data_IF_953470554450
#
_entry.id   IF_953470554450
#
_cell.length_a   1.000
_cell.length_b   1.000
_cell.length_c   1.000
_cell.angle_alpha   90.00
_cell.angle_beta   90.00
_cell.angle_gamma   90.00
#
_symmetry.space_group_name_H-M   'P 1'
#
loop_
_entity.id
_entity.type
_entity.pdbx_description
1 polymer ?
#
# COMPACT_ATOMS: atom_id res chain seq x y z
N UNK A 1 -6.34 16.74 9.83
CA UNK A 1 -7.10 15.37 10.81
C UNK A 1 -6.69 16.55 11.77
N UNK A 2 -7.87 15.77 13.07
CA UNK A 2 -7.31 15.94 14.31
C UNK A 2 -6.71 14.34 14.80
N UNK A 3 -6.38 14.16 15.88
CA UNK A 3 -5.84 13.22 16.62
C UNK A 3 -6.90 11.89 16.82
N UNK A 4 -8.39 12.58 17.26
CA UNK A 4 -9.07 11.78 17.72
C UNK A 4 -9.69 11.06 16.67
N UNK A 5 -10.12 11.71 15.45
CA UNK A 5 -10.52 11.37 14.07
C UNK A 5 -9.17 10.30 13.38
N UNK A 6 -7.75 10.64 13.45
CA UNK A 6 -6.91 9.67 13.37
C UNK A 6 -7.03 8.20 13.75
N UNK A 7 -7.18 8.07 15.41
CA UNK A 7 -7.28 7.29 15.93
C UNK A 7 -8.70 6.28 15.67
N UNK A 8 -9.35 7.07 15.23
CA UNK A 8 -10.42 6.15 14.66
C UNK A 8 -10.65 6.01 13.76
N UNK A 9 -9.47 5.79 12.49
CA UNK A 9 -9.34 5.89 11.49
C UNK A 9 -8.78 4.37 11.35
N UNK A 10 -7.75 4.57 12.31
CA UNK A 10 -6.73 3.42 12.49
C UNK A 10 -7.29 2.24 13.99
N UNK A 11 -8.40 2.40 13.90
CA UNK A 11 -9.16 1.46 14.55
C UNK A 11 -9.04 1.63 16.03
N UNK A 12 -7.96 2.45 16.51
CA UNK A 12 -6.92 2.54 17.77
C UNK A 12 -8.28 2.56 18.83
N UNK A 13 -8.09 2.63 19.85
CA UNK A 13 -8.96 2.70 21.30
C UNK A 13 -8.56 4.30 21.46
N UNK A 14 -9.76 5.44 21.71
CA UNK A 14 -8.99 6.85 22.54
C UNK A 14 -8.58 6.88 23.32
N UNK A 15 -8.25 5.78 24.64
CA UNK A 15 -7.57 5.38 25.55
C UNK A 15 -6.58 4.98 25.54
N UNK A 16 -6.20 4.51 24.56
CA UNK A 16 -4.98 3.17 24.77
C UNK A 16 -4.01 4.00 24.55
N UNK A 17 -2.35 3.55 25.30
CA UNK A 17 -1.50 4.29 24.86
C UNK A 17 -0.70 4.57 23.78
N UNK A 18 -0.60 5.79 23.13
CA UNK A 18 0.13 5.44 21.92
C UNK A 18 1.04 5.20 21.88
N UNK A 19 2.03 4.64 20.99
CA UNK A 19 3.24 3.69 20.94
C UNK A 19 3.46 3.95 19.06
N UNK A 20 5.06 3.80 18.41
CA UNK A 20 5.32 3.92 17.02
C UNK A 20 4.55 2.67 16.46
N UNK A 21 5.02 1.49 17.60
CA UNK A 21 4.33 -0.16 17.35
C UNK A 21 2.77 0.17 16.91
N UNK A 22 2.19 0.55 18.26
CA UNK A 22 0.81 0.47 18.11
C UNK A 22 0.30 0.92 17.11
N UNK A 23 0.86 2.47 16.81
CA UNK A 23 0.59 3.14 15.37
C UNK A 23 0.72 2.33 14.41
N UNK A 24 1.55 1.72 13.80
CA UNK A 24 2.05 0.99 12.58
C UNK A 24 1.52 -0.56 12.46
N UNK A 25 1.25 -0.81 13.54
CA UNK A 25 0.91 -2.14 13.24
C UNK A 25 -0.61 -2.01 13.21
N UNK A 26 -1.59 -1.05 13.35
CA UNK A 26 -2.95 -0.26 13.29
C UNK A 26 -2.99 -0.16 11.76
N UNK A 27 -1.88 0.67 11.21
CA UNK A 27 -2.25 1.59 9.91
C UNK A 27 -1.89 0.19 8.84
N UNK A 28 -0.94 -1.12 9.28
CA UNK A 28 -0.63 -2.01 8.71
C UNK A 28 -1.86 -3.34 8.31
N UNK A 29 -2.69 -2.94 9.27
CA UNK A 29 -3.89 -4.53 9.89
C UNK A 29 -4.93 -3.59 8.59
N UNK A 30 -5.31 -2.08 9.10
CA UNK A 30 -5.78 -1.00 8.10
C UNK A 30 -5.93 -1.26 6.40
N UNK A 31 -4.65 -1.39 6.15
CA UNK A 31 -4.38 -1.29 4.92
C UNK A 31 -4.35 -2.34 4.38
N UNK A 32 -4.42 -3.59 4.86
CA UNK A 32 -4.21 -5.29 4.51
C UNK A 32 -6.21 -5.59 4.31
N UNK A 33 -6.75 -4.83 5.05
CA UNK A 33 -7.99 -5.07 5.28
C UNK A 33 -9.15 -4.62 4.43
N UNK A 34 -8.59 -3.42 3.74
CA UNK A 34 -8.92 -2.08 2.57
C UNK A 34 -8.17 -2.34 1.00
N UNK A 35 -6.84 -3.63 1.16
CA UNK A 35 -6.22 -3.56 -0.23
C UNK A 35 -7.07 -3.74 -1.20
N UNK A 36 -6.62 -2.89 -2.50
CA UNK A 36 -7.07 -2.87 -3.68
C UNK A 36 -7.54 -4.17 -4.27
N UNK A 37 -6.73 -4.82 -4.19
CA UNK A 37 -7.35 -6.39 -4.59
C UNK A 37 -8.49 -7.23 -4.13
N UNK A 38 -9.13 -6.56 -2.93
CA UNK A 38 -10.11 -7.15 -2.61
C UNK A 38 -11.66 -6.82 -3.27
N UNK A 39 -11.56 -5.44 -3.78
CA UNK A 39 -12.52 -5.50 -4.20
C UNK A 39 -12.67 -5.93 -5.83
N UNK A 40 -13.49 -6.67 -6.64
CA UNK A 40 -13.58 -7.09 -7.66
C UNK A 40 -14.01 -6.08 -8.85
N UNK A 41 -15.37 -4.67 -8.49
CA UNK A 41 -14.93 -3.84 -9.18
C UNK A 41 -14.16 -2.54 -9.19
N UNK A 42 -14.45 -1.78 -10.44
CA UNK A 42 -13.45 -0.68 -10.44
C UNK A 42 -13.54 0.77 -9.36
N UNK A 43 -14.88 0.75 -9.07
CA UNK A 43 -15.24 1.87 -8.47
C UNK A 43 -14.99 1.37 -6.18
N UNK A 44 -14.82 0.37 -6.57
CA UNK A 44 -14.36 -0.42 -5.07
C UNK A 44 -12.50 -0.44 -5.06
N UNK A 45 -11.82 -0.65 -5.72
CA UNK A 45 -10.99 -0.13 -5.95
C UNK A 45 -10.31 1.58 -6.03
N UNK A 46 -10.78 2.22 -6.48
CA UNK A 46 -10.86 3.99 -6.51
C UNK A 46 -10.87 3.91 -4.79
N UNK A 47 -12.15 3.36 -4.56
CA UNK A 47 -12.40 4.13 -3.26
C UNK A 47 -11.52 3.70 -1.59
N UNK A 48 -10.67 2.28 -2.54
CA UNK A 48 -10.11 1.70 -1.71
C UNK A 48 -8.62 2.08 -1.68
N UNK A 49 -8.02 2.79 -2.94
CA UNK A 49 -6.71 3.47 -3.04
C UNK A 49 -7.18 4.95 -2.21
N UNK A 50 -7.97 5.67 -2.24
CA UNK A 50 -8.30 6.49 -1.57
C UNK A 50 -8.42 6.89 -0.33
N UNK A 51 -8.96 5.31 0.22
CA UNK A 51 -8.72 5.03 1.50
C UNK A 51 -7.63 5.46 2.16
N UNK A 52 -6.34 4.44 1.35
CA UNK A 52 -5.02 3.98 1.82
C UNK A 52 -4.24 5.86 1.85
N UNK A 53 -4.51 6.77 1.13
CA UNK A 53 -4.23 8.37 1.59
C UNK A 53 -4.93 8.61 2.48
N UNK A 54 -5.69 8.46 2.65
CA UNK A 54 -6.51 8.64 4.49
C UNK A 54 -5.52 7.52 5.58
N UNK A 55 -5.48 6.50 5.24
CA UNK A 55 -5.23 5.68 7.16
C UNK A 55 -3.15 6.60 6.81
N UNK A 56 -2.88 6.97 5.36
CA UNK A 56 -1.40 7.38 5.56
C UNK A 56 -1.34 9.01 6.26
N UNK A 57 -2.45 9.99 6.04
CA UNK A 57 -2.70 10.72 6.62
C UNK A 57 -2.92 10.52 8.31
N UNK A 58 -3.57 9.57 8.92
CA UNK A 58 -4.16 9.30 10.03
C UNK A 58 -2.65 8.70 10.59
N UNK A 59 -1.81 7.75 10.18
CA UNK A 59 -0.83 7.89 10.75
C UNK A 59 0.31 8.68 10.93
N UNK A 60 0.33 9.46 10.12
CA UNK A 60 1.47 11.03 9.94
C UNK A 60 0.79 11.69 11.46
N UNK A 61 -0.10 11.90 11.64
CA UNK A 61 -1.13 12.69 12.58
C UNK A 61 -0.50 12.27 13.83
N UNK A 62 -0.83 10.56 14.28
CA UNK A 62 -0.57 10.29 15.40
C UNK A 62 1.35 10.12 15.63
N UNK A 63 2.22 10.14 14.37
CA UNK A 63 3.61 10.06 14.84
C UNK A 63 4.09 11.44 15.31
N UNK A 64 3.14 12.45 14.60
CA UNK A 64 3.68 13.96 15.01
C UNK A 64 2.97 14.00 16.51
N UNK A 65 2.11 13.62 16.95
CA UNK A 65 1.42 13.58 18.15
C UNK A 65 2.48 13.18 18.95
N UNK A 66 3.58 12.19 18.81
CA UNK A 66 4.56 11.69 19.79
C UNK A 66 5.35 12.06 19.68
N UNK A 67 5.94 12.78 18.39
CA UNK A 67 7.13 13.71 18.66
C UNK A 67 6.99 15.12 19.42
N UNK A 68 5.85 15.07 19.28
CA UNK A 68 5.22 16.87 19.93
C UNK A 68 5.28 16.90 21.50
N UNK A 69 6.37 17.70 22.31
CA UNK A 69 6.91 17.73 23.15
C UNK A 69 5.79 18.56 24.24
N UNK A 70 4.97 17.07 24.70
CA UNK A 70 4.11 17.50 25.49
C UNK A 70 4.55 17.88 26.69
N UNK A 71 4.49 19.38 27.09
CA UNK A 71 4.77 20.25 28.16
C UNK A 71 4.26 19.58 29.16
N UNK A 72 4.71 19.07 30.48
CA UNK A 72 3.96 18.48 31.68
C UNK A 72 2.81 19.12 32.06
N UNK A 73 1.76 18.85 31.35
CA UNK A 73 0.70 19.36 31.83
C UNK A 73 1.21 19.42 33.47
N UNK A 74 0.94 20.42 33.88
CA UNK A 74 0.85 21.06 34.96
C UNK A 74 -0.76 21.32 35.62
N UNK A 75 -1.21 20.31 36.88
CA UNK A 75 -2.50 20.17 37.36
C UNK A 75 -3.06 21.49 37.32
N UNK A 76 -3.85 21.46 36.24
CA UNK A 76 -4.25 23.01 36.26
C UNK A 76 -5.72 23.16 37.49
N UNK A 77 -5.02 24.49 37.99
CA UNK A 77 -5.70 24.82 39.45
C UNK A 77 -7.13 24.73 39.00
N UNK A 78 -7.84 24.18 39.83
CA UNK A 78 -9.31 24.24 39.24
C UNK A 78 -9.90 25.64 39.23
N UNK A 79 -10.30 26.25 38.27
CA UNK A 79 -10.91 27.34 37.92
C UNK A 79 -12.49 27.29 38.96
N UNK A 80 -12.64 28.69 39.44
CA UNK A 80 -14.18 28.90 40.25
C UNK A 80 -14.92 28.42 39.44
N UNK A 81 -15.87 27.08 39.65
CA UNK A 81 -17.26 27.31 39.21
C UNK A 81 -18.14 28.34 39.00
N UNK A 82 -18.27 29.27 38.27
CA UNK A 82 -19.43 29.88 37.82
C UNK A 82 -20.44 28.90 37.36
N UNK A 83 -21.84 29.00 38.04
CA UNK A 83 -22.61 28.18 37.70
C UNK A 83 -23.12 29.07 36.40
N UNK A 84 -23.32 28.69 35.16
CA UNK A 84 -23.88 29.32 33.64
C UNK A 84 -25.40 29.14 34.03
N UNK A 85 -25.81 30.09 33.81
CA UNK A 85 -27.79 30.41 33.89
C UNK A 85 -28.15 29.44 32.47
N UNK A 86 -29.75 28.79 33.18
CA UNK A 86 -29.87 28.09 32.42
C UNK A 86 -30.25 28.25 30.95
N UNK A 87 -30.57 29.63 30.72
CA UNK A 87 -30.65 30.53 29.33
C UNK A 87 -29.49 30.42 28.27
N UNK A 88 -28.29 30.49 28.73
CA UNK A 88 -27.28 30.01 27.31
C UNK A 88 -27.25 28.28 26.74
N UNK A 89 -27.74 27.45 27.52
CA UNK A 89 -28.30 26.19 27.06
C UNK A 89 -29.10 26.26 25.63
N UNK A 90 -30.07 27.02 26.11
CA UNK A 90 -30.95 27.03 25.00
C UNK A 90 -30.78 28.18 23.21
N UNK A 91 -29.59 28.92 23.86
CA UNK A 91 -29.05 29.43 22.42
C UNK A 91 -28.34 28.54 21.63
N UNK A 92 -27.46 27.82 22.35
CA UNK A 92 -26.32 26.53 21.42
C UNK A 92 -27.66 25.73 20.73
N UNK A 93 -28.19 24.83 21.36
CA UNK A 93 -28.78 24.05 20.60
C UNK A 93 -30.00 24.81 19.47
N UNK A 94 -30.78 26.04 19.66
CA UNK A 94 -31.02 26.32 18.40
C UNK A 94 -30.41 26.79 17.43
N UNK A 95 -29.19 27.32 17.37
CA UNK A 95 -28.08 27.43 16.59
C UNK A 95 -27.55 26.52 15.60
N UNK A 96 -27.55 25.56 16.74
CA UNK A 96 -27.29 23.91 16.13
C UNK A 96 -28.05 23.76 14.92
N UNK A 97 -29.47 23.48 15.29
CA UNK A 97 -30.35 22.79 14.14
C UNK A 97 -30.76 23.85 13.59
N UNK A 98 -30.29 24.66 13.48
CA UNK A 98 -30.53 25.48 12.14
C UNK A 98 -29.18 25.69 10.98
N UNK A 99 -28.24 25.38 11.34
CA UNK A 99 -26.83 24.96 10.70
C UNK A 99 -27.31 23.70 9.99
N UNK A 100 -27.67 22.70 10.56
CA UNK A 100 -27.64 21.40 9.89
C UNK A 100 -28.67 21.35 9.39
N UNK A 101 -29.61 21.86 9.41
CA UNK A 101 -30.80 22.26 8.26
C UNK A 101 -29.94 23.43 6.97
N UNK A 102 -29.55 23.96 7.05
CA UNK A 102 -29.10 24.63 5.94
C UNK A 102 -28.11 23.68 5.29
N UNK A 103 -27.48 22.85 5.90
CA UNK A 103 -25.76 21.78 5.08
C UNK A 103 -26.98 21.03 4.62
N UNK A 104 -27.81 20.33 4.90
CA UNK A 104 -28.59 19.22 4.36
C UNK A 104 -29.49 20.29 3.19
N UNK A 105 -30.08 21.37 3.29
CA UNK A 105 -30.58 22.08 2.13
C UNK A 105 -29.62 22.75 1.16
N UNK A 106 -28.25 22.61 1.08
CA UNK A 106 -27.50 22.60 0.44
C UNK A 106 -26.41 21.70 -0.13
N UNK A 107 -26.60 20.54 -0.28
CA UNK A 107 -26.05 19.26 -0.13
C UNK A 107 -26.86 18.65 -1.44
N UNK A 108 -27.81 19.19 -1.73
CA UNK A 108 -28.97 19.07 -2.72
C UNK A 108 -28.65 19.51 -4.10
N UNK A 109 -28.23 20.67 -4.01
CA UNK A 109 -28.13 22.05 -5.40
C UNK A 109 -26.32 21.67 -5.88
N UNK A 110 -25.46 20.97 -5.39
CA UNK A 110 -24.06 20.78 -6.02
C UNK A 110 -23.81 19.70 -6.85
N UNK A 111 -24.65 18.88 -6.95
CA UNK A 111 -24.54 17.80 -8.05
C UNK A 111 -25.05 17.90 -9.65
N UNK A 112 -24.72 19.36 -9.77
CA UNK A 112 -25.42 19.42 -11.02
C UNK A 112 -23.93 20.40 -12.34
N UNK A 113 -23.22 20.95 -11.46
CA UNK A 113 -21.99 21.32 -12.28
C UNK A 113 -20.25 21.41 -12.65
N UNK A 114 -20.21 19.80 -12.14
CA UNK A 114 -19.05 19.39 -12.13
C UNK A 114 -18.80 17.99 -13.13
N UNK A 115 -19.54 18.29 -14.29
CA UNK A 115 -19.43 16.99 -15.24
C UNK A 115 -18.71 18.09 -16.39
N UNK A 116 -17.96 18.91 -16.62
CA UNK A 116 -17.45 19.41 -17.82
C UNK A 116 -15.59 19.76 -17.76
N UNK A 117 -14.71 19.27 -17.17
CA UNK A 117 -13.35 19.96 -17.05
C UNK A 117 -12.46 18.67 -16.50
N UNK A 118 -13.22 17.36 -16.25
CA UNK A 118 -12.36 16.30 -16.10
C UNK A 118 -11.20 15.22 -17.01
N UNK A 119 -11.30 16.11 -18.35
CA UNK A 119 -11.04 15.23 -19.17
C UNK A 119 -9.72 15.82 -20.27
N UNK A 120 -8.90 16.81 -19.22
CA UNK A 120 -7.66 17.18 -20.30
C UNK A 120 -6.65 17.48 -18.92
N UNK A 121 -6.50 16.63 -18.02
CA UNK A 121 -4.95 16.55 -17.01
C UNK A 121 -4.37 15.36 -16.70
N UNK A 122 -4.77 14.35 -16.95
CA UNK A 122 -4.36 12.84 -16.98
C UNK A 122 -3.35 12.50 -18.44
N UNK A 123 -3.24 13.41 -19.05
CA UNK A 123 -2.25 12.72 -20.69
C UNK A 123 -0.83 13.06 -20.67
N UNK A 124 -0.09 13.25 -19.56
CA UNK A 124 1.33 13.69 -19.77
C UNK A 124 1.78 12.77 -18.52
N UNK A 125 1.79 11.85 -18.25
CA UNK A 125 2.72 10.93 -17.35
C UNK A 125 2.42 9.19 -17.66
N UNK A 126 1.25 9.16 -18.85
CA UNK A 126 0.73 7.75 -18.85
C UNK A 126 1.25 7.69 -20.90
N UNK A 127 1.94 8.50 -21.23
CA UNK A 127 3.05 7.74 -22.61
C UNK A 127 4.32 6.51 -22.15
N UNK A 128 3.45 5.33 -21.68
CA UNK A 128 3.54 4.26 -22.82
C UNK A 128 1.79 3.23 -22.39
N UNK A 129 0.89 3.17 -22.52
CA UNK A 129 0.16 2.26 -22.89
C UNK A 129 -1.73 2.59 -22.79
N UNK A 130 -2.07 3.42 -23.80
CA UNK A 130 -2.80 3.48 -24.27
C UNK A 130 -4.51 3.07 -23.74
N UNK A 131 -5.22 3.61 -23.41
CA UNK A 131 -6.88 3.27 -23.28
C UNK A 131 -7.11 2.10 -23.68
N UNK A 132 -7.13 0.67 -24.08
CA UNK A 132 -7.69 -0.11 -24.88
C UNK A 132 -6.90 -1.23 -24.80
N UNK A 133 -5.78 -1.62 -24.53
CA UNK A 133 -5.22 -2.73 -24.07
C UNK A 133 -5.51 -3.58 -22.56
N UNK A 134 -6.89 -4.14 -23.20
CA UNK A 134 -7.01 -5.39 -22.24
C UNK A 134 -6.24 -6.64 -22.84
N UNK A 135 -5.03 -6.98 -22.49
CA UNK A 135 -4.21 -8.04 -23.59
C UNK A 135 -3.40 -8.34 -22.68
N UNK A 136 -2.40 -7.42 -21.81
CA UNK A 136 -1.64 -8.51 -21.07
C UNK A 136 -1.13 -8.04 -20.09
N UNK A 137 -2.30 -8.76 -19.32
CA UNK A 137 -2.08 -8.94 -17.71
C UNK A 137 -0.78 -9.93 -17.33
N UNK A 138 0.07 -10.38 -18.24
CA UNK A 138 1.60 -11.17 -18.38
C UNK A 138 2.38 -10.16 -19.49
N UNK A 139 3.76 -9.70 -18.81
CA UNK A 139 5.18 -10.04 -19.68
C UNK A 139 5.54 -11.19 -19.22
N UNK A 140 6.22 -11.57 -20.71
CA UNK A 140 7.07 -13.05 -20.83
C UNK A 140 8.41 -12.71 -21.65
N UNK A 141 9.88 -12.90 -20.98
CA UNK A 141 10.59 -12.94 -21.45
C UNK A 141 11.17 -14.13 -21.61
N UNK A 142 11.69 -14.93 -22.74
CA UNK A 142 12.01 -15.71 -23.39
C UNK A 142 13.46 -16.00 -23.02
N UNK A 143 14.19 -17.68 -22.53
CA UNK A 143 15.29 -17.85 -21.84
C UNK A 143 16.38 -17.15 -22.70
N UNK A 144 16.20 -17.06 -23.78
CA UNK A 144 17.30 -16.07 -24.86
C UNK A 144 17.46 -14.62 -24.14
N UNK A 145 16.66 -14.27 -24.12
CA UNK A 145 16.54 -12.64 -23.64
C UNK A 145 16.73 -12.31 -22.33
N UNK A 146 16.77 -13.22 -21.59
CA UNK A 146 17.06 -13.14 -19.85
C UNK A 146 18.54 -12.80 -19.50
N UNK A 147 19.59 -13.46 -20.24
CA UNK A 147 20.48 -13.53 -19.95
C UNK A 147 20.97 -13.88 -18.48
N UNK A 148 20.14 -14.49 -18.28
CA UNK A 148 20.52 -15.92 -16.80
C UNK A 148 21.79 -16.78 -17.16
N UNK A 149 22.22 -16.83 -16.39
CA UNK A 149 23.33 -18.50 -16.30
C UNK A 149 22.56 -19.62 -16.72
N UNK A 150 21.51 -19.97 -15.98
CA UNK A 150 21.25 -20.91 -16.17
C UNK A 150 19.51 -20.69 -17.06
N UNK A 151 19.44 -21.24 -18.16
CA UNK A 151 18.23 -20.99 -19.39
C UNK A 151 17.38 -21.08 -18.66
N UNK A 152 16.51 -19.94 -18.71
CA UNK A 152 15.45 -19.84 -17.89
C UNK A 152 15.05 -18.67 -18.57
N UNK A 153 13.36 -18.78 -19.25
CA UNK A 153 12.26 -17.47 -19.29
C UNK A 153 11.80 -17.08 -17.79
N UNK A 154 11.25 -15.98 -18.29
CA UNK A 154 10.22 -15.48 -16.71
C UNK A 154 9.09 -14.79 -17.13
N UNK A 155 7.80 -14.85 -16.70
CA UNK A 155 6.74 -14.26 -16.75
C UNK A 155 6.34 -13.54 -15.68
N UNK A 156 5.86 -12.19 -15.98
CA UNK A 156 5.67 -11.15 -14.93
C UNK A 156 4.44 -10.99 -15.00
N UNK A 157 3.90 -10.83 -13.44
CA UNK A 157 2.09 -11.01 -13.30
C UNK A 157 1.92 -9.98 -13.29
N UNK A 158 0.50 -8.84 -13.39
CA UNK A 158 -0.45 -8.20 -12.92
C UNK A 158 -1.56 -8.34 -12.25
N UNK A 159 -2.09 -9.48 -12.76
CA UNK A 159 -3.05 -9.98 -12.45
C UNK A 159 -3.83 -11.11 -11.03
N UNK A 160 -2.59 -10.57 -10.24
CA UNK A 160 -2.96 -10.96 -9.07
C UNK A 160 -2.72 -12.52 -8.20
N UNK A 161 -2.34 -13.47 -9.24
CA UNK A 161 -2.02 -15.12 -9.18
C UNK A 161 -1.78 -15.62 -7.88
N UNK A 162 -0.39 -14.60 -7.55
CA UNK A 162 0.39 -14.82 -6.46
C UNK A 162 -0.06 -13.88 -5.05
N UNK A 163 -1.27 -13.11 -5.50
CA UNK A 163 -0.96 -12.81 -4.10
C UNK A 163 -1.31 -13.05 -2.66
N UNK A 164 -1.67 -14.56 -2.72
CA UNK A 164 -2.01 -15.20 -1.71
C UNK A 164 0.20 -15.42 -1.33
N UNK A 165 0.67 -15.74 -1.96
CA UNK A 165 2.30 -15.80 -1.72
C UNK A 165 3.04 -14.37 -1.36
N UNK A 166 2.43 -13.13 -2.12
CA UNK A 166 2.88 -11.75 -1.99
C UNK A 166 2.96 -11.89 0.08
N UNK A 167 3.48 -12.00 0.18
CA UNK A 167 3.75 -12.35 2.02
C UNK A 167 3.28 -10.87 2.87
N UNK A 168 2.82 -11.01 3.76
CA UNK A 168 2.22 -10.14 4.85
C UNK A 168 3.23 -8.47 5.15
N UNK A 169 4.33 -9.12 4.63
CA UNK A 169 5.57 -8.17 5.07
C UNK A 169 5.86 -7.12 3.97
N UNK A 170 5.15 -6.79 2.75
CA UNK A 170 5.50 -5.95 2.00
C UNK A 170 4.31 -5.05 1.39
N UNK A 171 4.44 -3.97 2.42
CA UNK A 171 3.12 -2.96 2.31
C UNK A 171 2.96 -2.48 1.34
N UNK A 172 4.60 -2.14 0.19
CA UNK A 172 4.34 -1.78 -0.78
C UNK A 172 4.14 -2.38 -2.14
N UNK A 173 3.62 -3.32 -1.64
CA UNK A 173 3.65 -4.75 -2.60
C UNK A 173 4.44 -6.21 -2.75
N UNK A 174 4.16 -6.98 -3.61
CA UNK A 174 5.58 -7.31 -4.52
C UNK A 174 5.27 -7.76 -5.90
N UNK A 175 6.45 -8.01 -6.53
CA UNK A 175 7.15 -8.61 -8.10
C UNK A 175 6.58 -9.87 -7.67
N UNK A 176 5.21 -10.04 -8.84
CA UNK A 176 4.83 -11.78 -8.99
C UNK A 176 5.75 -12.26 -10.25
N UNK A 177 6.03 -12.93 -10.45
CA UNK A 177 7.51 -13.54 -11.43
C UNK A 177 6.78 -15.04 -11.31
N UNK A 178 7.29 -15.98 -12.54
CA UNK A 178 7.78 -17.51 -12.64
C UNK A 178 8.68 -17.46 -13.33
N UNK A 179 9.67 -18.43 -12.95
CA UNK A 179 10.74 -18.91 -13.84
C UNK A 179 9.99 -19.97 -14.48
N UNK A 180 10.73 -20.39 -15.73
CA UNK A 180 10.49 -21.64 -16.55
C UNK A 180 12.05 -22.19 -17.09
N UNK A 181 12.49 -23.05 -16.47
CA UNK A 181 13.82 -23.48 -17.04
C UNK A 181 13.64 -24.42 -17.98
N UNK A 182 14.86 -24.56 -18.89
CA UNK A 182 14.93 -25.47 -19.88
C UNK A 182 15.82 -26.93 -19.54
N UNK A 183 15.47 -26.80 -18.35
CA UNK A 183 15.96 -28.03 -17.35
C UNK A 183 15.87 -28.19 -16.60
N UNK A 184 15.84 -29.72 -15.63
CA UNK A 184 15.61 -29.90 -14.12
C UNK A 184 16.93 -29.95 -13.79
N UNK A 185 16.54 -29.11 -12.72
CA UNK A 185 17.81 -28.38 -11.60
C UNK A 185 17.36 -29.23 -10.35
N UNK A 186 18.41 -29.88 -9.30
CA UNK A 186 18.50 -30.17 -8.02
C UNK A 186 17.82 -28.98 -6.89
N UNK A 187 18.83 -28.10 -7.09
CA UNK A 187 18.56 -26.56 -6.63
C UNK A 187 18.75 -25.44 -7.46
N UNK A 188 17.81 -24.66 -7.75
CA UNK A 188 17.48 -23.53 -8.25
C UNK A 188 18.05 -22.31 -7.27
N UNK A 189 19.07 -21.49 -7.92
CA UNK A 189 19.35 -20.67 -6.88
C UNK A 189 19.26 -19.17 -7.69
N UNK A 190 18.32 -17.88 -6.89
CA UNK A 190 17.65 -17.22 -7.94
C UNK A 190 18.13 -16.10 -7.08
N UNK A 191 19.10 -14.82 -7.50
CA UNK A 191 19.80 -13.51 -7.09
C UNK A 191 18.49 -12.82 -7.03
N UNK A 192 17.80 -11.77 -6.21
CA UNK A 192 17.05 -10.87 -6.12
C UNK A 192 17.74 -9.91 -5.70
N UNK A 193 17.88 -8.66 -6.19
CA UNK A 193 18.60 -7.36 -6.33
C UNK A 193 17.69 -6.27 -6.10
N UNK A 194 17.73 -5.22 -5.36
CA UNK A 194 17.13 -3.94 -4.99
C UNK A 194 17.76 -2.56 -4.96
N UNK A 195 16.93 -1.72 -5.25
CA UNK A 195 17.60 -0.49 -5.65
C UNK A 195 16.59 0.61 -4.98
N UNK A 196 16.63 1.84 -5.11
CA UNK A 196 16.32 3.02 -5.02
C UNK A 196 16.40 3.67 -6.55
N UNK A 197 16.83 3.74 -7.47
CA UNK A 197 17.27 4.57 -8.58
C UNK A 197 17.11 3.84 -9.74
N UNK A 198 15.83 4.41 -10.36
CA UNK A 198 15.53 3.77 -11.53
C UNK A 198 16.23 3.31 -12.97
N UNK A 199 16.95 4.47 -12.52
CA UNK A 199 18.45 4.66 -13.69
C UNK A 199 19.80 4.15 -13.23
N UNK A 200 19.63 3.23 -12.34
CA UNK A 200 21.01 2.97 -11.83
C UNK A 200 20.47 0.97 -12.17
N UNK A 201 21.63 0.36 -12.66
CA UNK A 201 21.49 -1.23 -12.55
C UNK A 201 22.40 -1.55 -11.65
N UNK A 202 22.84 -0.30 -10.65
CA UNK A 202 23.74 -1.31 -9.84
C UNK A 202 22.94 -1.55 -8.39
N UNK A 203 23.38 -2.74 -7.95
CA UNK A 203 22.34 -3.50 -6.98
C UNK A 203 23.00 -2.38 -5.26
N UNK A 204 21.91 -1.86 -4.68
CA UNK A 204 22.26 -1.60 -3.37
C UNK A 204 22.14 -2.85 -2.28
N UNK A 205 21.12 -3.96 -2.40
CA UNK A 205 20.64 -4.87 -1.84
C UNK A 205 20.79 -6.34 -2.74
N UNK A 206 21.10 -7.16 -2.06
CA UNK A 206 20.97 -8.65 -2.85
C UNK A 206 20.42 -10.01 -1.90
N UNK A 207 19.58 -10.63 -2.31
CA UNK A 207 19.23 -11.70 -1.65
C UNK A 207 18.55 -12.84 -2.65
N UNK A 208 19.10 -14.01 -1.82
CA UNK A 208 19.60 -15.24 -2.67
C UNK A 208 18.31 -16.25 -1.96
N UNK A 209 17.55 -16.46 -2.98
CA UNK A 209 16.69 -17.74 -2.96
C UNK A 209 17.06 -18.70 -3.33
N UNK A 210 16.62 -19.95 -2.83
CA UNK A 210 16.85 -21.48 -3.29
C UNK A 210 15.69 -22.04 -3.36
N UNK A 211 15.54 -23.00 -4.67
CA UNK A 211 14.28 -23.76 -5.03
C UNK A 211 14.64 -25.03 -5.08
N UNK A 212 14.30 -26.21 -4.11
CA UNK A 212 14.45 -27.38 -4.74
C UNK A 212 14.06 -27.85 -6.14
N UNK A 213 13.98 -29.37 -6.49
CA UNK A 213 13.48 -30.17 -7.11
C UNK A 213 12.57 -29.36 -8.38
N UNK A 214 13.28 -28.45 -8.97
CA UNK A 214 12.79 -27.65 -10.12
C UNK A 214 12.63 -28.83 -11.33
N UNK A 215 11.82 -28.85 -12.41
CA UNK A 215 11.36 -29.37 -13.31
C UNK A 215 11.55 -28.45 -14.35
N UNK A 216 12.01 -29.30 -15.65
CA UNK A 216 12.08 -28.26 -16.72
C UNK A 216 10.36 -27.90 -17.19
N UNK A 217 10.28 -26.75 -17.89
CA UNK A 217 9.16 -25.93 -18.34
C UNK A 217 7.54 -25.77 -17.45
N UNK A 218 7.79 -26.37 -16.08
CA UNK A 218 6.99 -26.17 -15.18
C UNK A 218 7.19 -24.65 -14.39
N UNK A 219 6.05 -24.14 -14.27
CA UNK A 219 5.99 -22.74 -13.72
C UNK A 219 7.31 -23.05 -12.30
N UNK A 220 7.83 -22.04 -12.19
CA UNK A 220 8.69 -21.52 -10.16
C UNK A 220 8.17 -20.31 -10.16
N UNK A 221 7.60 -20.68 -9.10
CA UNK A 221 6.63 -19.16 -8.98
C UNK A 221 8.00 -18.40 -7.83
N UNK A 222 8.61 -17.26 -8.55
CA UNK A 222 9.29 -16.03 -7.22
C UNK A 222 8.41 -14.71 -6.88
N UNK A 223 8.33 -15.02 -5.95
CA UNK A 223 7.21 -13.26 -5.60
C UNK A 223 7.90 -12.77 -4.35
N UNK A 224 8.43 -11.61 -4.63
CA UNK A 224 9.66 -11.17 -3.39
C UNK A 224 9.36 -9.51 -3.53
N UNK A 225 9.68 -8.76 -2.40
CA UNK A 225 9.22 -7.75 -2.43
C UNK A 225 10.50 -7.03 -0.94
N UNK A 226 10.82 -5.19 -1.60
CA UNK A 226 11.21 -5.18 -0.33
C UNK A 226 10.76 -3.83 0.24
N UNK A 227 9.93 -3.60 1.75
CA UNK A 227 9.12 -1.94 1.59
C UNK A 227 10.58 -0.47 2.00
N UNK A 228 11.75 -1.46 1.92
CA UNK A 228 12.89 -0.44 2.27
C UNK A 228 13.46 0.12 0.84
N UNK A 229 13.04 -0.37 -0.20
CA UNK A 229 13.42 -0.21 -1.49
C UNK A 229 12.18 -0.13 -2.38
N UNK A 230 12.63 1.16 -3.23
CA UNK A 230 11.83 1.20 -4.49
C UNK A 230 11.43 0.25 -5.79
N UNK A 231 12.39 -0.20 -6.45
CA UNK A 231 12.83 -1.18 -7.24
C UNK A 231 13.32 -2.85 -6.63
N UNK A 232 13.07 -3.63 -7.50
CA UNK A 232 13.62 -5.45 -7.20
C UNK A 232 13.33 -5.67 -8.45
N UNK A 233 14.80 -6.74 -8.99
CA UNK A 233 14.67 -7.20 -10.20
C UNK A 233 15.13 -8.79 -10.12
N UNK A 234 14.86 -9.75 -10.65
CA UNK A 234 15.51 -10.97 -10.93
C UNK A 234 17.39 -11.13 -11.36
N UNK A 235 17.98 -10.82 -10.77
CA UNK A 235 19.57 -10.57 -11.43
C UNK A 235 20.09 -11.78 -12.18
N UNK A 236 19.74 -13.12 -11.31
CA UNK A 236 20.49 -14.08 -12.28
C UNK A 236 20.09 -15.67 -11.78
N UNK A 237 19.86 -16.14 -12.09
CA UNK A 237 19.47 -17.90 -11.97
C UNK A 237 20.51 -18.94 -12.27
N UNK A 238 20.37 -19.14 -11.53
CA UNK A 238 22.03 -20.98 -11.13
C UNK A 238 21.11 -21.99 -10.92
N UNK A 239 22.00 -22.77 -11.40
CA UNK A 239 21.32 -24.37 -10.91
C UNK A 239 22.94 -24.40 -10.38
N UNK A 240 22.44 -25.07 -9.13
CA UNK A 240 23.53 -25.87 -8.15
C UNK A 240 23.42 -27.60 -8.12
N UNK A 241 24.04 -28.00 -8.06
CA UNK A 241 24.12 -29.25 -7.43
C UNK A 241 24.10 -29.55 -6.29
N UNK A 242 22.94 -29.74 -5.31
CA UNK A 242 22.46 -29.85 -4.20
C UNK A 242 23.43 -30.38 -3.38
N UNK A 243 24.42 -29.29 -2.81
CA UNK A 243 25.24 -29.95 -1.85
C UNK A 243 24.58 -31.42 -0.97
N UNK A 244 24.97 -32.26 -1.13
CA UNK A 244 24.61 -33.56 -0.80
C UNK A 244 24.82 -33.59 0.66
N UNK A 245 23.65 -33.26 1.70
CA UNK A 245 23.62 -33.06 3.42
C UNK A 245 22.83 -34.55 3.67
#
# INVERSE_FOLDING_TARGET
>A
MDPNTARTTLQIAPDAPLSIELIDDAYQRELWLRHPSRYPDADGRRAAEAWRDTLGRARAVLVAELASPVAPTRPAAAAPRGRLSGGAIAAIVVGGVALVAVLVAGGVGLFGLVRGVAETAIAESSESAGPGAIGDDLERYESYETGFEFPSAIEMYWDGRYDDECAIGFVQGCWQTALFTEADCDVLEVTLVFNDDADSWVAEETETRLVSDVRADEAVPVVFGNDDREFGWIDQVRCTDGDGA
#
